data_IF_930530100232
#
_entry.id   IF_930530100232
#
_cell.length_a   1.000
_cell.length_b   1.000
_cell.length_c   1.000
_cell.angle_alpha   90.00
_cell.angle_beta   90.00
_cell.angle_gamma   90.00
#
_symmetry.space_group_name_H-M   'P 1'
#
loop_
_entity.id
_entity.type
_entity.pdbx_description
1 polymer ?
#
# COMPACT_ATOMS: atom_id res chain seq x y z
N UNK A 1 3.03 -17.81 -10.88
CA UNK A 1 2.52 -18.11 -12.37
C UNK A 1 1.06 -18.71 -12.21
N UNK A 2 0.03 -17.84 -12.98
CA UNK A 2 -1.40 -18.41 -13.40
C UNK A 2 -1.81 -19.00 -14.51
N UNK A 3 -2.13 -19.61 -14.51
CA UNK A 3 -2.45 -20.74 -15.78
C UNK A 3 -4.19 -20.61 -16.05
N UNK A 4 -4.69 -19.61 -17.02
CA UNK A 4 -5.72 -19.54 -17.16
C UNK A 4 -6.32 -20.51 -18.51
N UNK A 5 -7.88 -20.37 -18.44
CA UNK A 5 -8.57 -20.75 -19.77
C UNK A 5 -9.59 -20.87 -19.87
N UNK A 6 -10.20 -19.98 -20.97
CA UNK A 6 -11.50 -19.55 -21.03
C UNK A 6 -12.48 -20.92 -21.68
N UNK A 7 -12.26 -21.10 -22.22
CA UNK A 7 -12.77 -22.48 -23.00
C UNK A 7 -12.22 -23.83 -22.85
N UNK A 8 -13.22 -24.82 -22.54
CA UNK A 8 -12.42 -26.27 -22.10
C UNK A 8 -11.84 -26.48 -23.59
N UNK A 9 -11.75 -26.14 -24.63
CA UNK A 9 -11.47 -26.52 -26.23
C UNK A 9 -9.68 -25.66 -26.22
N UNK A 10 -9.71 -24.42 -25.64
CA UNK A 10 -8.79 -23.58 -25.83
C UNK A 10 -7.06 -24.10 -25.09
N UNK A 11 -6.01 -23.59 -25.62
CA UNK A 11 -4.71 -23.51 -25.27
C UNK A 11 -4.56 -22.68 -23.95
N UNK A 12 -4.28 -23.46 -22.77
CA UNK A 12 -4.16 -22.19 -21.37
C UNK A 12 -3.06 -21.03 -21.80
N UNK A 13 -3.31 -20.23 -21.16
CA UNK A 13 -2.28 -19.26 -20.78
C UNK A 13 -1.66 -19.10 -19.89
N UNK A 14 -0.67 -18.74 -19.75
CA UNK A 14 0.12 -18.54 -18.60
C UNK A 14 0.43 -17.14 -18.19
N UNK A 15 -0.24 -16.32 -17.27
CA UNK A 15 0.37 -15.14 -16.54
C UNK A 15 1.11 -14.92 -15.15
N UNK A 16 1.64 -13.77 -15.43
CA UNK A 16 2.70 -13.03 -14.25
C UNK A 16 2.43 -12.46 -13.76
N UNK A 17 1.83 -12.06 -12.56
CA UNK A 17 1.53 -10.81 -11.73
C UNK A 17 2.74 -9.76 -11.69
N UNK A 18 2.51 -9.07 -11.66
CA UNK A 18 3.31 -7.57 -11.55
C UNK A 18 3.40 -7.11 -10.21
N UNK A 19 2.23 -7.11 -9.13
CA UNK A 19 2.44 -6.51 -8.40
C UNK A 19 1.89 -7.54 -7.00
N UNK A 20 2.00 -7.30 -5.88
CA UNK A 20 1.89 -7.86 -4.70
C UNK A 20 0.42 -8.17 -4.70
N UNK A 21 -0.49 -8.97 -4.85
CA UNK A 21 -1.37 -9.57 -4.85
C UNK A 21 -1.72 -10.25 -3.76
N UNK A 22 -2.92 -9.83 -3.00
CA UNK A 22 -3.77 -10.59 -2.07
C UNK A 22 -3.62 -12.09 -2.30
N UNK A 23 -3.58 -12.51 -1.36
CA UNK A 23 -3.78 -14.27 -1.48
C UNK A 23 -2.87 -14.95 -1.27
N UNK A 24 -1.64 -14.81 -2.03
CA UNK A 24 -0.41 -15.04 -1.82
C UNK A 24 0.35 -14.76 -0.15
N UNK A 25 1.33 -16.42 0.62
CA UNK A 25 1.62 -16.32 1.49
C UNK A 25 2.98 -14.98 2.13
N UNK A 26 3.17 -14.90 1.16
CA UNK A 26 4.50 -13.74 1.16
C UNK A 26 3.68 -11.90 0.93
N UNK A 27 2.61 -12.11 0.69
CA UNK A 27 2.23 -10.76 0.28
C UNK A 27 1.72 -9.61 1.56
N UNK A 28 1.74 -10.41 2.49
CA UNK A 28 1.24 -9.22 3.60
C UNK A 28 2.66 -8.76 4.51
N UNK A 29 3.71 -9.82 3.95
CA UNK A 29 5.13 -9.54 4.73
C UNK A 29 5.54 -8.58 3.51
N UNK A 30 5.71 -8.52 2.28
CA UNK A 30 5.97 -7.70 1.59
C UNK A 30 4.92 -6.21 1.28
N UNK A 31 3.97 -6.25 1.59
CA UNK A 31 3.50 -5.17 1.66
C UNK A 31 3.71 -4.21 3.02
N UNK A 32 3.83 -4.54 4.22
CA UNK A 32 4.38 -4.32 4.95
C UNK A 32 5.46 -3.93 5.13
N UNK A 33 6.63 -4.49 4.42
CA UNK A 33 7.82 -4.18 4.94
C UNK A 33 7.69 -3.05 3.55
N UNK A 34 7.56 -3.04 2.20
CA UNK A 34 7.42 -1.66 1.12
C UNK A 34 6.87 -0.27 1.95
N UNK A 35 6.00 -0.56 2.83
CA UNK A 35 5.10 0.95 3.29
C UNK A 35 5.94 0.81 4.52
N UNK A 36 6.82 0.05 5.17
CA UNK A 36 7.83 0.80 6.24
C UNK A 36 9.02 1.42 5.34
N UNK A 37 9.40 0.73 4.47
CA UNK A 37 10.80 1.58 3.67
C UNK A 37 9.99 2.98 3.43
N UNK A 38 8.92 2.79 2.50
CA UNK A 38 8.51 4.05 2.21
C UNK A 38 8.45 5.32 2.97
N UNK A 39 7.59 4.32 4.46
CA UNK A 39 7.52 5.58 5.43
C UNK A 39 8.57 6.44 5.91
N UNK A 40 10.04 5.73 5.75
CA UNK A 40 10.95 6.02 6.14
C UNK A 40 11.96 7.11 5.43
N UNK A 41 11.70 6.42 3.84
CA UNK A 41 11.99 7.43 2.89
C UNK A 41 11.41 8.67 2.23
N UNK A 42 10.30 8.78 2.78
CA UNK A 42 9.12 9.79 3.00
C UNK A 42 9.04 10.61 3.86
N UNK A 43 9.61 10.23 5.15
CA UNK A 43 9.20 10.72 6.51
C UNK A 43 9.82 12.30 6.11
N UNK A 44 10.84 12.76 5.13
CA UNK A 44 10.90 14.90 5.38
C UNK A 44 10.06 14.86 4.75
N UNK A 45 9.23 14.04 3.73
CA UNK A 45 7.76 15.22 2.87
C UNK A 45 6.52 15.17 3.78
N UNK A 46 6.00 13.98 4.37
CA UNK A 46 5.36 14.18 4.92
C UNK A 46 5.16 13.30 6.39
N UNK A 47 5.76 14.15 7.54
CA UNK A 47 6.06 13.78 9.00
C UNK A 47 5.07 13.14 9.70
N UNK A 48 3.71 13.60 9.09
CA UNK A 48 2.87 12.76 9.72
C UNK A 48 1.87 11.46 9.51
N UNK A 49 2.03 11.82 7.83
CA UNK A 49 1.38 10.36 7.43
C UNK A 49 2.50 9.23 7.79
N UNK A 50 4.32 9.83 7.41
CA UNK A 50 4.85 8.85 7.97
C UNK A 50 4.71 8.26 9.01
N UNK A 51 4.93 8.81 9.97
CA UNK A 51 4.37 8.73 11.67
C UNK A 51 3.21 7.13 12.02
N UNK A 52 1.92 8.01 10.94
CA UNK A 52 1.05 7.22 11.67
C UNK A 52 0.90 5.83 10.42
N UNK A 53 1.91 5.60 9.25
CA UNK A 53 1.93 4.84 8.26
C UNK A 53 3.20 3.78 8.98
N UNK A 54 3.60 4.08 9.65
CA UNK A 54 4.86 3.27 10.73
C UNK A 54 4.10 2.95 12.16
N UNK A 55 2.99 3.24 12.38
CA UNK A 55 2.01 2.75 13.98
C UNK A 55 0.92 2.43 13.71
N UNK A 56 -0.31 3.10 12.69
CA UNK A 56 -1.62 2.94 12.56
C UNK A 56 -2.23 2.40 11.45
N UNK A 57 -1.01 1.63 10.88
CA UNK A 57 -1.57 0.92 9.91
C UNK A 57 -2.27 -0.84 10.38
N UNK A 58 -3.32 -1.11 9.85
CA UNK A 58 -3.04 -2.36 10.02
C UNK A 58 -4.12 -3.38 8.66
N UNK A 59 -3.05 -3.92 7.70
CA UNK A 59 -3.02 -4.20 6.42
C UNK A 59 -3.76 -3.24 5.42
N UNK A 60 -5.07 -3.15 4.98
CA UNK A 60 -4.85 -2.14 3.71
C UNK A 60 -5.52 -0.65 4.63
N UNK A 61 -6.18 -1.30 6.03
CA UNK A 61 -6.82 0.04 6.43
C UNK A 61 -5.51 0.76 7.28
N UNK A 62 -5.90 2.00 7.36
CA UNK A 62 -5.33 3.37 7.81
C UNK A 62 -6.37 4.23 8.86
N UNK A 63 -6.45 3.79 9.89
CA UNK A 63 -7.30 4.57 11.00
C UNK A 63 -6.23 5.40 12.53
N UNK A 64 -6.47 6.84 12.18
CA UNK A 64 -5.65 7.50 12.95
C UNK A 64 -6.56 8.72 13.38
N UNK A 65 -6.12 9.53 14.55
CA UNK A 65 -6.31 10.22 14.77
C UNK A 65 -5.20 11.90 15.21
N UNK A 66 -6.27 13.10 15.49
CA UNK A 66 -5.21 13.99 16.20
C UNK A 66 -6.15 14.55 17.31
N UNK A 67 -5.37 15.80 18.14
CA UNK A 67 -6.15 16.57 19.20
C UNK A 67 -6.45 17.45 18.88
N UNK A 68 -6.59 18.47 17.46
CA UNK A 68 -7.38 18.86 17.43
C UNK A 68 -7.73 18.84 15.81
N UNK A 69 -8.46 19.77 15.59
CA UNK A 69 -9.46 20.19 13.92
C UNK A 69 -8.19 20.14 12.73
N UNK A 70 -7.24 21.12 13.02
CA UNK A 70 -6.26 21.53 12.25
C UNK A 70 -4.92 20.46 12.01
N UNK A 71 -4.45 20.04 12.80
CA UNK A 71 -3.51 18.72 13.08
C UNK A 71 -4.53 17.04 12.17
N UNK A 72 -5.51 17.19 12.99
CA UNK A 72 -6.43 16.15 11.94
C UNK A 72 -6.70 16.35 9.98
N UNK A 73 -6.62 17.72 9.94
CA UNK A 73 -6.58 17.80 8.48
C UNK A 73 -5.22 18.25 8.02
N UNK A 74 -4.67 18.46 8.68
CA UNK A 74 -3.12 18.21 7.97
C UNK A 74 -3.10 17.25 7.69
N UNK A 75 -2.62 15.99 8.63
CA UNK A 75 -2.58 14.62 8.83
C UNK A 75 -3.79 14.06 7.54
N UNK A 76 -4.60 14.52 7.24
CA UNK A 76 -5.71 14.05 6.07
C UNK A 76 -5.16 14.49 4.91
N UNK A 77 -4.83 15.48 4.92
CA UNK A 77 -3.84 16.00 3.40
C UNK A 77 -2.81 15.02 3.49
N UNK A 78 -1.67 15.31 4.15
CA UNK A 78 -0.41 14.34 4.01
C UNK A 78 -0.76 12.89 3.99
N UNK A 79 -2.20 11.87 4.25
CA UNK A 79 -1.55 11.45 4.03
C UNK A 79 -2.43 10.55 2.64
N UNK A 80 -3.60 11.48 2.28
CA UNK A 80 -4.23 11.66 0.31
C UNK A 80 -2.82 11.83 -0.25
N UNK A 81 -1.69 12.60 -0.09
CA UNK A 81 -0.63 12.58 -1.07
C UNK A 81 0.46 11.41 -0.87
N UNK A 82 0.70 11.37 0.31
CA UNK A 82 1.35 10.17 0.68
C UNK A 82 1.02 8.67 -0.20
N UNK A 83 -0.61 8.57 -0.08
CA UNK A 83 -1.09 7.18 -0.57
C UNK A 83 -0.76 7.66 -1.95
N UNK A 84 -1.04 8.94 -2.64
CA UNK A 84 -0.83 9.10 -4.05
C UNK A 84 0.97 8.75 -5.01
N UNK A 85 1.72 9.42 -4.11
CA UNK A 85 2.75 8.63 -4.01
C UNK A 85 3.20 7.19 -4.08
N UNK A 86 2.82 6.25 -3.27
CA UNK A 86 2.85 5.32 -2.89
C UNK A 86 2.30 4.38 -4.21
N UNK A 87 1.21 4.74 -4.57
CA UNK A 87 0.68 3.99 -5.91
C UNK A 87 1.52 4.38 -7.34
N UNK A 88 2.25 5.48 -7.55
CA UNK A 88 2.93 5.72 -8.21
C UNK A 88 4.55 5.11 -8.31
N UNK A 89 4.90 4.41 -7.04
CA UNK A 89 6.26 3.72 -6.81
C UNK A 89 5.90 2.13 -7.34
N UNK A 90 4.57 1.83 -7.08
CA UNK A 90 3.99 -0.09 -6.82
C UNK A 90 3.49 0.00 -8.62
N UNK A 91 2.85 0.60 -9.34
CA UNK A 91 2.81 0.16 -11.04
C UNK A 91 3.65 1.01 -11.49
#
# INVERSE_FOLDING_TARGET
>A
RIMWKTRANEEPVIYRLKTVTHGTASAPFLAIRTLKQLSMDEASRFPLASKVALQDVYMDDVVSGAQNLDTAHQLQCQLQKYAGNMWNEIT
#
